data_IF_846881080974
#
_entry.id   IF_846881080974
#
_cell.length_a   1.000
_cell.length_b   1.000
_cell.length_c   1.000
_cell.angle_alpha   90.00
_cell.angle_beta   90.00
_cell.angle_gamma   90.00
#
_symmetry.space_group_name_H-M   'P 1'
#
loop_
_entity.id
_entity.type
_entity.pdbx_description
1 polymer ?
#
# COMPACT_ATOMS: atom_id res chain seq x y z
N UNK A 1 20.38 -7.32 18.67
CA UNK A 1 19.26 -7.19 18.43
C UNK A 1 20.00 -7.12 16.84
N UNK A 2 19.59 -8.36 15.80
CA UNK A 2 19.90 -8.18 14.55
C UNK A 2 18.43 -7.11 13.77
N UNK A 3 18.81 -6.12 13.66
CA UNK A 3 17.36 -5.48 12.76
C UNK A 3 16.93 -5.86 12.05
N UNK A 4 15.47 -6.14 11.65
CA UNK A 4 14.97 -6.91 10.72
C UNK A 4 15.31 -5.56 9.19
N UNK A 5 15.74 -6.49 8.32
CA UNK A 5 15.58 -5.84 6.86
C UNK A 5 14.61 -4.04 6.50
N UNK A 6 15.43 -3.54 6.53
CA UNK A 6 14.11 -2.04 5.53
C UNK A 6 13.78 -2.46 4.23
N UNK A 7 12.42 -2.07 4.58
CA UNK A 7 11.72 -2.85 2.92
C UNK A 7 11.53 -1.56 2.69
N UNK A 8 11.84 -1.49 1.57
CA UNK A 8 11.80 0.10 0.65
C UNK A 8 10.22 0.36 -0.61
N UNK A 9 9.88 -1.19 -1.02
CA UNK A 9 9.28 -0.62 -1.65
C UNK A 9 9.27 -2.58 -2.20
N UNK A 10 7.74 -3.18 -2.85
CA UNK A 10 7.53 -3.98 -3.26
C UNK A 10 6.17 -3.91 -4.46
N UNK A 11 6.50 -4.33 -5.75
CA UNK A 11 6.16 -4.77 -6.93
C UNK A 11 5.43 -6.15 -7.35
N UNK A 12 4.31 -6.12 -7.54
CA UNK A 12 3.91 -7.16 -8.70
C UNK A 12 3.96 -6.79 -10.22
N UNK A 13 4.81 -7.00 -10.85
CA UNK A 13 5.10 -7.20 -12.32
C UNK A 13 4.09 -8.12 -13.36
N UNK A 14 3.25 -8.45 -14.68
CA UNK A 14 2.69 -9.21 -15.34
C UNK A 14 4.45 -9.32 -16.18
N UNK A 15 4.59 -10.83 -16.10
CA UNK A 15 5.61 -11.72 -16.81
C UNK A 15 5.76 -11.13 -18.65
N UNK A 16 4.66 -11.08 -19.03
CA UNK A 16 4.30 -10.69 -20.65
C UNK A 16 4.64 -9.41 -21.09
N UNK A 17 4.01 -8.53 -20.51
CA UNK A 17 3.84 -6.97 -20.94
C UNK A 17 5.01 -6.11 -19.85
N UNK A 18 5.30 -6.33 -19.28
CA UNK A 18 6.50 -6.05 -17.94
C UNK A 18 5.79 -5.22 -17.16
N UNK A 19 4.28 -4.83 -16.88
CA UNK A 19 3.42 -3.81 -16.62
C UNK A 19 3.42 -3.97 -15.38
N UNK A 20 3.40 -2.87 -14.17
CA UNK A 20 3.37 -2.85 -12.76
C UNK A 20 1.47 -3.15 -12.28
N UNK A 21 1.48 -4.50 -11.93
CA UNK A 21 -0.15 -4.97 -11.44
C UNK A 21 -0.22 -4.40 -9.87
N UNK A 22 0.66 -3.97 -9.32
CA UNK A 22 0.43 -4.01 -7.63
C UNK A 22 1.49 -3.18 -7.41
N UNK A 23 1.77 -2.31 -6.29
CA UNK A 23 3.00 -1.48 -5.62
C UNK A 23 2.35 -1.19 -4.76
N UNK A 24 3.49 -1.65 -3.73
CA UNK A 24 3.37 -0.95 -1.80
C UNK A 24 4.37 -0.62 -1.90
N UNK A 25 4.60 0.76 -1.96
CA UNK A 25 5.35 1.67 -0.85
C UNK A 25 5.92 1.28 0.26
N UNK A 26 6.37 1.24 1.36
CA UNK A 26 6.90 0.86 2.45
C UNK A 26 7.79 2.53 3.45
N UNK A 27 9.00 2.66 2.43
CA UNK A 27 9.51 3.77 3.12
C UNK A 27 10.73 4.25 1.71
N UNK A 28 11.37 5.45 1.57
CA UNK A 28 12.25 5.95 0.54
C UNK A 28 11.81 6.26 -0.80
N UNK A 29 13.08 5.49 -1.15
CA UNK A 29 13.04 6.52 -2.87
C UNK A 29 11.85 6.42 -3.04
N UNK A 30 11.56 6.94 -4.05
CA UNK A 30 10.60 7.32 -5.18
C UNK A 30 10.80 7.29 -6.62
N UNK A 31 11.07 6.18 -6.74
CA UNK A 31 11.00 5.27 -8.17
C UNK A 31 9.35 5.36 -8.94
N UNK A 32 8.95 5.48 -10.16
CA UNK A 32 7.67 5.52 -10.88
C UNK A 32 7.85 3.84 -11.21
N UNK A 33 6.36 3.38 -10.44
CA UNK A 33 6.52 1.80 -10.82
C UNK A 33 6.69 1.43 -12.08
N UNK A 34 5.83 2.06 -13.44
CA UNK A 34 5.90 2.16 -14.52
C UNK A 34 7.33 1.32 -15.12
N UNK A 35 8.32 2.59 -14.93
CA UNK A 35 9.74 2.71 -14.96
C UNK A 35 10.56 1.89 -14.74
N UNK A 36 10.09 1.36 -13.24
CA UNK A 36 11.25 0.40 -12.45
C UNK A 36 10.62 -0.97 -13.13
N UNK A 37 9.61 -1.29 -13.09
CA UNK A 37 8.91 -2.54 -14.14
C UNK A 37 9.52 -2.59 -15.44
N UNK A 38 9.53 -1.83 -16.29
CA UNK A 38 9.66 -1.73 -17.57
C UNK A 38 11.27 -1.91 -17.78
N UNK A 39 12.37 -1.35 -16.17
CA UNK A 39 13.72 -1.55 -16.24
C UNK A 39 13.69 -3.50 -15.90
N UNK A 40 13.17 -3.49 -14.94
CA UNK A 40 13.51 -5.04 -14.35
C UNK A 40 13.12 -5.93 -15.20
N UNK A 41 12.35 -6.22 -15.84
CA UNK A 41 11.35 -6.66 -16.84
C UNK A 41 12.24 -6.77 -18.14
N UNK A 42 13.05 -6.18 -18.36
CA UNK A 42 14.08 -5.62 -19.17
C UNK A 42 15.22 -6.56 -18.88
N UNK A 43 15.61 -6.51 -17.84
CA UNK A 43 17.35 -6.80 -17.61
C UNK A 43 16.64 -8.61 -17.32
N UNK A 44 15.33 -8.90 -16.65
CA UNK A 44 15.06 -10.40 -16.39
C UNK A 44 15.13 -11.13 -17.90
N UNK A 45 14.51 -10.42 -18.37
CA UNK A 45 14.41 -11.11 -20.16
C UNK A 45 16.06 -11.59 -20.30
N UNK A 46 16.60 -9.81 -20.55
CA UNK A 46 18.28 -10.10 -20.67
C UNK A 46 18.89 -11.46 -20.33
N UNK A 47 18.71 -11.42 -18.76
CA UNK A 47 19.08 -12.78 -18.02
C UNK A 47 18.98 -14.12 -18.57
N UNK A 48 17.57 -14.33 -19.02
CA UNK A 48 17.07 -15.16 -19.39
C UNK A 48 17.36 -15.49 -20.88
N UNK A 49 17.97 -14.79 -21.61
CA UNK A 49 18.37 -14.43 -22.98
C UNK A 49 19.93 -15.19 -22.84
N UNK A 50 20.68 -14.56 -21.76
CA UNK A 50 22.26 -15.05 -22.07
C UNK A 50 22.60 -16.27 -21.56
N UNK A 51 21.96 -16.92 -20.48
CA UNK A 51 22.04 -18.20 -19.70
C UNK A 51 21.13 -19.25 -20.62
N UNK A 52 22.32 -20.39 -20.47
CA UNK A 52 21.74 -21.54 -20.85
C UNK A 52 20.68 -22.12 -20.02
N UNK A 53 19.50 -22.55 -20.34
CA UNK A 53 18.26 -22.96 -19.44
C UNK A 53 18.46 -24.31 -18.61
N UNK A 54 19.47 -24.35 -17.87
CA UNK A 54 19.89 -25.29 -16.47
C UNK A 54 19.40 -25.21 -15.84
N UNK A 55 17.70 -25.80 -16.01
CA UNK A 55 16.97 -25.78 -14.64
C UNK A 55 16.25 -24.96 -14.49
N UNK A 56 15.95 -24.06 -13.13
CA UNK A 56 15.46 -23.11 -12.35
C UNK A 56 15.98 -22.08 -12.24
N UNK A 57 16.80 -21.72 -13.18
CA UNK A 57 17.45 -20.43 -13.46
C UNK A 57 16.89 -18.90 -14.17
N UNK A 58 17.32 -18.19 -12.82
CA UNK A 58 16.41 -16.86 -13.18
C UNK A 58 16.90 -15.80 -12.39
N UNK A 59 16.51 -14.82 -12.93
CA UNK A 59 17.80 -13.75 -12.25
C UNK A 59 16.97 -13.23 -10.62
N UNK A 60 17.50 -14.23 -9.55
CA UNK A 60 17.37 -13.97 -8.10
C UNK A 60 17.56 -12.62 -7.36
N UNK A 61 18.54 -11.99 -7.62
CA UNK A 61 19.19 -10.65 -6.82
C UNK A 61 19.82 -9.53 -7.75
N UNK A 62 19.65 -8.67 -7.88
CA UNK A 62 21.11 -7.27 -7.87
C UNK A 62 21.02 -6.76 -7.20
N UNK A 63 22.57 -7.01 -6.78
CA UNK A 63 23.32 -6.44 -5.59
C UNK A 63 23.97 -4.78 -6.17
N UNK A 64 23.66 -3.68 -5.11
CA UNK A 64 23.85 -2.32 -5.09
C UNK A 64 24.32 -1.72 -4.46
N UNK A 65 25.15 -3.40 -3.06
CA UNK A 65 25.93 -2.96 -2.19
C UNK A 65 24.95 -2.00 -0.72
N UNK A 66 24.51 -0.69 -1.30
CA UNK A 66 23.37 0.05 -0.17
C UNK A 66 21.71 -0.33 0.00
N UNK A 67 21.50 -1.39 -1.39
CA UNK A 67 20.43 -1.72 -1.00
C UNK A 67 20.47 -3.29 -2.41
N UNK A 68 19.50 -4.15 -2.16
CA UNK A 68 19.15 -4.98 -3.17
C UNK A 68 18.10 -5.29 -3.83
N UNK A 69 17.69 -5.73 -4.80
CA UNK A 69 16.60 -5.76 -5.46
C UNK A 69 16.28 -7.65 -5.11
N UNK A 70 15.33 -7.83 -4.71
CA UNK A 70 15.10 -9.36 -4.69
C UNK A 70 13.89 -9.56 -5.57
N UNK A 71 14.42 -10.33 -6.72
CA UNK A 71 13.01 -10.84 -7.93
C UNK A 71 12.27 -12.27 -6.82
N UNK A 72 11.05 -12.37 -7.18
CA UNK A 72 10.77 -14.06 -6.89
C UNK A 72 9.97 -14.00 -8.23
N UNK A 73 10.24 -15.35 -8.96
CA UNK A 73 9.24 -15.60 -9.93
C UNK A 73 8.26 -16.81 -9.90
N UNK A 74 6.88 -16.19 -10.15
CA UNK A 74 5.44 -16.73 -10.35
C UNK A 74 5.61 -17.43 -11.62
N UNK A 75 3.87 -18.15 -11.87
CA UNK A 75 3.63 -18.60 -13.29
C UNK A 75 3.50 -17.18 -14.03
N UNK A 76 2.64 -16.16 -13.96
CA UNK A 76 2.41 -15.10 -14.47
C UNK A 76 2.76 -13.46 -13.91
N UNK A 77 3.78 -13.75 -12.73
CA UNK A 77 3.79 -12.62 -12.46
C UNK A 77 5.23 -12.84 -11.80
N UNK A 78 6.45 -11.51 -11.55
CA UNK A 78 7.37 -11.32 -11.07
C UNK A 78 6.89 -10.40 -9.68
N UNK A 79 7.25 -11.08 -8.29
CA UNK A 79 7.41 -10.44 -7.37
C UNK A 79 8.58 -9.70 -7.11
N UNK A 80 8.84 -8.38 -6.68
CA UNK A 80 10.27 -8.02 -6.72
C UNK A 80 10.03 -6.76 -5.48
N UNK A 81 11.16 -6.68 -4.67
CA UNK A 81 11.18 -6.51 -3.22
C UNK A 81 12.31 -5.34 -3.58
N UNK A 82 12.55 -4.29 -2.99
CA UNK A 82 13.73 -2.87 -2.99
C UNK A 82 13.97 -3.36 -1.56
N UNK A 83 15.00 -4.04 -0.44
CA UNK A 83 15.46 -4.20 0.59
C UNK A 83 17.23 -3.44 0.99
N UNK A 84 17.15 -3.20 1.88
CA UNK A 84 18.65 -2.69 2.50
C UNK A 84 19.34 -4.00 2.33
N UNK A 85 18.76 -4.66 2.52
CA UNK A 85 19.80 -6.17 2.97
C UNK A 85 18.81 -7.45 2.61
N UNK A 86 19.44 -8.33 1.54
CA UNK A 86 18.66 -9.17 1.17
C UNK A 86 18.69 -10.86 2.09
N UNK A 87 18.21 -11.51 2.89
CA UNK A 87 18.24 -12.50 3.64
C UNK A 87 17.24 -13.32 3.50
N UNK A 88 17.66 -14.86 3.61
CA UNK A 88 16.79 -15.54 3.59
C UNK A 88 15.60 -15.56 3.95
N UNK A 89 14.94 -15.52 4.76
CA UNK A 89 13.27 -14.89 5.31
C UNK A 89 12.72 -14.05 4.63
N UNK A 90 13.42 -12.86 4.10
CA UNK A 90 12.67 -12.15 3.25
C UNK A 90 12.30 -12.42 2.47
N UNK A 91 13.19 -13.13 1.44
CA UNK A 91 13.15 -13.42 0.45
C UNK A 91 11.71 -15.20 0.48
N UNK A 92 11.76 -15.69 1.38
CA UNK A 92 10.71 -17.01 1.77
C UNK A 92 9.32 -16.05 1.95
N UNK A 93 9.40 -14.92 2.26
CA UNK A 93 8.03 -13.86 2.87
C UNK A 93 7.36 -13.19 1.15
N UNK A 94 8.74 -13.04 0.17
CA UNK A 94 8.32 -12.99 -1.06
C UNK A 94 7.77 -13.65 -2.11
N UNK A 95 7.89 -14.81 -1.75
CA UNK A 95 7.47 -16.03 -2.68
C UNK A 95 6.29 -16.32 -1.58
N UNK A 96 6.12 -16.69 -0.55
CA UNK A 96 4.39 -16.33 -0.23
C UNK A 96 3.73 -15.79 -1.01
N UNK A 97 4.19 -14.72 -0.67
CA UNK A 97 3.38 -13.41 -1.66
C UNK A 97 2.79 -13.21 -2.65
N UNK A 98 4.03 -13.92 -3.40
CA UNK A 98 3.94 -14.44 -5.29
C UNK A 98 2.99 -15.28 -5.34
N UNK A 99 2.97 -16.63 -4.39
CA UNK A 99 1.94 -17.98 -4.62
C UNK A 99 0.65 -17.33 -4.28
N UNK A 100 0.83 -16.56 -3.26
CA UNK A 100 -1.20 -16.17 -2.30
C UNK A 100 -1.19 -14.74 -3.78
N UNK A 101 -0.67 -14.09 -4.51
CA UNK A 101 -1.62 -12.73 -5.47
C UNK A 101 -1.80 -13.91 -6.31
N UNK A 102 -0.85 -15.06 -6.87
CA UNK A 102 -1.84 -15.69 -8.01
C UNK A 102 -2.87 -16.52 -7.98
N UNK A 103 -2.59 -16.93 -6.67
CA UNK A 103 -3.72 -17.95 -5.90
C UNK A 103 -5.31 -17.30 -6.05
N UNK A 104 -4.97 -15.82 -5.75
CA UNK A 104 -6.05 -14.84 -5.49
C UNK A 104 -6.75 -14.22 -6.39
N UNK A 105 -5.64 -13.85 -7.68
CA UNK A 105 -6.32 -13.08 -9.06
C UNK A 105 -6.12 -13.80 -10.27
N UNK A 106 -5.80 -15.08 -9.75
CA UNK A 106 -5.67 -15.82 -11.12
C UNK A 106 -6.41 -15.85 -12.39
N UNK A 107 -8.01 -15.64 -12.20
CA UNK A 107 -8.32 -15.00 -13.71
C UNK A 107 -8.63 -13.72 -14.00
N UNK A 108 -8.46 -12.69 -13.04
CA UNK A 108 -8.20 -11.17 -13.64
C UNK A 108 -6.86 -11.53 -13.99
N UNK A 109 -5.99 -11.87 -13.05
CA UNK A 109 -4.38 -11.85 -14.21
C UNK A 109 -4.29 -11.54 -15.45
N UNK A 110 -5.18 -13.19 -16.06
CA UNK A 110 -5.13 -13.34 -17.45
C UNK A 110 -6.50 -12.34 -18.00
N UNK A 111 -6.67 -11.65 -18.04
CA UNK A 111 -7.86 -10.40 -18.49
C UNK A 111 -7.38 -9.24 -18.62
N UNK A 112 -6.59 -9.07 -17.90
CA UNK A 112 -5.98 -8.08 -16.85
C UNK A 112 -5.91 -6.54 -18.11
N UNK A 113 -5.95 -5.60 -18.66
CA UNK A 113 -5.51 -4.73 -19.65
C UNK A 113 -4.70 -3.52 -19.36
N UNK A 114 -4.37 -3.33 -18.01
CA UNK A 114 -3.81 -2.28 -17.19
C UNK A 114 -4.48 -1.58 -16.57
N UNK A 115 -6.05 -1.42 -15.94
CA UNK A 115 -6.43 -1.39 -15.25
C UNK A 115 -6.48 -1.14 -13.56
N UNK A 116 -6.29 0.20 -13.44
CA UNK A 116 -5.72 0.48 -11.98
C UNK A 116 -6.55 -0.04 -10.56
N UNK A 117 -5.91 -0.58 -9.77
CA UNK A 117 -6.44 -0.54 -8.47
C UNK A 117 -7.13 -2.26 -8.32
N UNK A 118 -7.32 -2.85 -9.29
CA UNK A 118 -8.15 -3.61 -9.81
C UNK A 118 -7.55 -4.98 -8.25
N UNK A 119 -5.91 -4.77 -8.15
CA UNK A 119 -5.40 -5.73 -7.28
C UNK A 119 -5.23 -5.26 -5.94
N UNK A 120 -5.49 -3.88 -5.75
CA UNK A 120 -5.35 -2.90 -4.72
C UNK A 120 -5.74 -4.07 -3.11
N UNK A 121 -6.94 -4.66 -3.11
CA UNK A 121 -7.76 -6.22 -2.15
C UNK A 121 -6.10 -6.58 -1.54
N UNK A 122 -5.10 -6.77 -2.35
CA UNK A 122 -3.84 -7.56 -2.04
C UNK A 122 -2.78 -6.91 -0.26
N UNK A 123 -3.04 -5.94 -0.81
CA UNK A 123 -2.37 -5.07 0.53
C UNK A 123 -2.66 -5.88 1.96
N UNK A 124 -3.93 -6.14 2.32
CA UNK A 124 -4.20 -6.52 3.62
C UNK A 124 -3.24 -8.06 3.64
N UNK A 125 -3.13 -8.80 2.48
CA UNK A 125 -1.47 -9.61 2.22
C UNK A 125 -0.60 -9.52 2.46
N UNK A 126 0.08 -8.71 2.20
CA UNK A 126 1.45 -7.69 2.18
C UNK A 126 1.09 -7.33 3.75
N UNK A 127 0.08 -6.73 4.61
CA UNK A 127 0.54 -6.30 5.65
C UNK A 127 0.20 -7.45 6.62
N UNK A 128 0.01 -8.75 6.61
CA UNK A 128 0.04 -10.01 7.13
C UNK A 128 1.36 -10.20 6.91
N UNK A 129 2.21 -10.28 5.95
CA UNK A 129 3.47 -10.84 5.79
C UNK A 129 4.14 -9.92 6.07
N UNK A 130 4.31 -8.62 6.40
CA UNK A 130 5.39 -7.16 6.50
C UNK A 130 4.90 -6.02 7.09
N UNK A 131 4.19 -6.75 8.24
CA UNK A 131 3.22 -5.52 9.42
C UNK A 131 4.01 -4.19 9.92
N UNK A 132 5.34 -4.92 10.16
CA UNK A 132 6.36 -2.90 10.23
C UNK A 132 6.79 -2.62 9.15
N UNK A 133 6.68 -3.06 8.36
CA UNK A 133 6.74 -1.88 7.43
C UNK A 133 5.39 -0.76 6.55
N UNK A 134 4.40 -1.83 6.68
CA UNK A 134 3.10 -1.58 5.75
C UNK A 134 2.09 -0.52 6.30
N UNK A 135 2.09 -0.54 7.98
CA UNK A 135 0.90 -0.30 8.80
C UNK A 135 0.90 1.64 8.75
N UNK A 136 0.15 2.35 7.95
CA UNK A 136 0.31 3.97 8.13
C UNK A 136 -1.08 3.96 8.91
N UNK A 137 -0.28 5.39 9.68
CA UNK A 137 -1.27 5.77 10.63
C UNK A 137 -2.67 6.31 10.21
N UNK A 138 -2.59 6.62 9.21
CA UNK A 138 -3.99 6.97 8.20
C UNK A 138 -5.23 5.74 8.45
N UNK A 139 -4.63 4.95 8.05
CA UNK A 139 -5.37 3.53 7.95
C UNK A 139 -6.20 3.51 9.07
N UNK A 140 -7.63 2.42 8.83
CA UNK A 140 -9.00 2.45 9.28
C UNK A 140 -8.73 1.24 9.86
N UNK A 141 -8.21 0.20 10.39
CA UNK A 141 -8.50 -1.00 11.00
C UNK A 141 -9.70 -1.43 11.04
N UNK A 142 -10.26 -2.37 10.63
CA UNK A 142 -11.58 -3.28 10.78
C UNK A 142 -11.39 -4.60 10.96
N UNK A 143 -12.20 -5.22 12.16
CA UNK A 143 -11.85 -6.17 12.87
C UNK A 143 -12.85 -7.23 12.28
N UNK A 144 -12.34 -8.21 11.47
CA UNK A 144 -12.58 -9.28 10.90
C UNK A 144 -13.75 -10.62 11.12
N UNK A 145 -13.69 -10.60 12.71
CA UNK A 145 -14.14 -11.97 13.29
C UNK A 145 -14.30 -11.48 14.71
N UNK A 146 -15.59 -12.52 15.38
CA UNK A 146 -15.83 -12.32 16.77
C UNK A 146 -14.25 -13.01 17.19
N UNK A 147 -13.71 -12.11 18.00
CA UNK A 147 -12.26 -12.55 18.44
C UNK A 147 -12.80 -13.88 19.53
N UNK A 148 -12.44 -15.24 19.12
CA UNK A 148 -12.33 -16.39 19.85
C UNK A 148 -12.66 -16.18 21.46
N UNK A 149 -13.36 -16.48 22.19
CA UNK A 149 -12.99 -16.26 23.77
C UNK A 149 -11.81 -16.74 24.46
N UNK A 150 -10.65 -17.24 23.88
CA UNK A 150 -9.73 -17.61 23.97
C UNK A 150 -8.09 -16.53 23.83
N UNK A 151 -8.64 -15.50 22.62
CA UNK A 151 -7.83 -14.19 22.93
C UNK A 151 -7.18 -13.70 23.86
N UNK A 152 -6.40 -13.74 24.63
CA UNK A 152 -5.88 -13.50 25.71
C UNK A 152 -5.30 -11.52 25.36
N UNK A 153 -6.35 -10.98 25.48
CA UNK A 153 -6.00 -9.43 25.90
C UNK A 153 -5.32 -8.90 26.47
N UNK A 154 -4.76 -7.68 25.58
CA UNK A 154 -3.86 -7.24 26.76
C UNK A 154 -4.48 -5.74 27.16
N UNK A 155 -4.28 -4.77 28.29
CA UNK A 155 -5.47 -3.91 28.95
C UNK A 155 -5.56 -3.02 27.29
N UNK A 156 -4.16 -2.88 26.64
CA UNK A 156 -4.06 -1.93 25.74
C UNK A 156 -4.88 -1.91 24.27
N UNK A 157 -4.67 -3.55 24.22
CA UNK A 157 -5.66 -4.03 23.33
C UNK A 157 -7.04 -3.71 23.49
N UNK A 158 -7.49 -3.74 24.77
CA UNK A 158 -8.78 -4.16 25.30
C UNK A 158 -9.33 -2.92 24.86
N UNK A 159 -8.52 -1.47 25.29
CA UNK A 159 -8.94 -0.46 24.65
C UNK A 159 -9.03 0.01 23.03
N UNK A 160 -7.97 -0.16 22.74
CA UNK A 160 -8.13 -0.20 20.84
C UNK A 160 -9.53 -0.80 20.96
N UNK A 161 -10.03 -2.20 21.39
CA UNK A 161 -10.65 -2.91 20.75
C UNK A 161 -12.01 -2.17 21.05
N UNK A 162 -12.38 -1.75 21.99
CA UNK A 162 -13.69 -0.92 22.76
C UNK A 162 -13.82 0.15 21.85
N UNK A 163 -12.53 1.04 21.64
CA UNK A 163 -12.54 2.00 20.70
C UNK A 163 -13.74 1.93 19.57
N UNK A 164 -12.43 0.91 19.05
CA UNK A 164 -13.69 -0.07 17.28
C UNK A 164 -14.39 -0.21 17.41
N UNK A 165 -14.71 -0.12 18.56
CA UNK A 165 -16.62 -0.91 18.54
C UNK A 165 -17.35 0.40 18.35
N UNK A 166 -17.21 1.70 19.07
CA UNK A 166 -17.93 2.59 19.91
C UNK A 166 -17.58 3.53 18.09
N UNK A 167 -16.34 3.43 17.30
CA UNK A 167 -16.12 4.33 16.17
C UNK A 167 -15.30 3.40 15.47
N UNK A 168 -15.96 2.54 14.49
CA UNK A 168 -15.59 2.00 13.37
C UNK A 168 -15.05 2.21 12.45
N UNK A 169 -15.02 3.37 12.23
CA UNK A 169 -14.40 4.19 10.80
C UNK A 169 -12.90 5.38 11.26
N UNK A 170 -12.30 5.28 12.92
CA UNK A 170 -11.55 5.92 13.48
C UNK A 170 -10.14 5.32 12.65
N UNK A 171 -9.19 6.25 12.18
CA UNK A 171 -7.72 5.97 12.00
C UNK A 171 -6.81 5.53 12.75
N UNK A 172 -5.70 5.02 12.74
CA UNK A 172 -4.78 5.06 13.96
C UNK A 172 -4.71 6.07 14.59
N UNK A 173 -4.25 7.15 14.10
CA UNK A 173 -4.23 8.57 14.75
C UNK A 173 -5.09 8.87 15.92
N UNK A 174 -6.41 8.72 15.13
CA UNK A 174 -7.82 8.60 15.60
C UNK A 174 -7.90 7.84 17.51
N UNK A 175 -6.99 6.74 17.35
CA UNK A 175 -7.64 5.79 18.51
C UNK A 175 -6.14 6.37 19.34
N UNK A 176 -4.69 6.77 18.97
CA UNK A 176 -4.11 7.55 19.76
C UNK A 176 -4.80 8.69 20.58
N UNK A 177 -4.76 9.61 19.50
CA UNK A 177 -5.73 10.63 20.96
C UNK A 177 -6.86 9.95 21.38
N UNK A 178 -7.56 9.14 21.45
CA UNK A 178 -9.17 8.83 22.15
C UNK A 178 -8.43 7.99 23.48
N UNK A 179 -7.50 7.00 22.84
CA UNK A 179 -6.71 6.11 24.40
C UNK A 179 -5.57 6.53 24.78
N UNK A 180 -5.23 7.74 24.59
CA UNK A 180 -3.80 8.43 25.07
C UNK A 180 -2.65 7.77 24.63
N UNK A 181 -2.40 6.70 24.32
CA UNK A 181 -1.68 5.70 23.60
C UNK A 181 -0.66 6.38 22.51
N UNK A 182 0.33 6.49 22.14
CA UNK A 182 1.53 7.15 21.45
C UNK A 182 1.24 5.89 19.84
N UNK A 183 1.34 6.08 19.00
CA UNK A 183 1.31 6.05 17.90
C UNK A 183 1.97 4.19 17.61
N UNK A 184 3.12 4.13 18.07
CA UNK A 184 3.95 3.35 17.51
C UNK A 184 3.15 2.53 19.38
N UNK A 185 2.95 2.80 19.75
CA UNK A 185 2.12 1.69 20.89
C UNK A 185 0.94 0.56 20.30
N UNK A 186 0.17 1.73 19.33
CA UNK A 186 -0.79 1.06 18.86
C UNK A 186 -0.53 0.32 17.76
N UNK A 187 0.47 0.60 17.12
CA UNK A 187 1.20 -0.57 16.21
C UNK A 187 1.22 -1.42 16.45
N UNK A 188 2.42 -2.13 17.66
CA UNK A 188 2.60 -2.66 18.01
C UNK A 188 1.73 -3.78 18.18
N UNK A 189 0.46 -3.29 19.07
CA UNK A 189 -1.01 -4.02 19.54
C UNK A 189 -1.29 -4.89 18.56
N UNK A 190 -1.99 -3.80 17.40
CA UNK A 190 -2.82 -4.12 16.19
C UNK A 190 -1.38 -4.85 14.97
N UNK A 191 -0.14 -4.64 15.29
CA UNK A 191 0.65 -6.17 14.31
C UNK A 191 0.08 -7.31 14.54
N UNK A 192 0.19 -7.53 15.76
CA UNK A 192 0.01 -8.79 16.49
C UNK A 192 -1.22 -9.67 15.87
N UNK A 193 -2.55 -8.78 15.66
CA UNK A 193 -3.80 -8.75 15.26
C UNK A 193 -4.03 -8.69 13.95
N UNK A 194 -2.75 -8.27 13.34
CA UNK A 194 -2.96 -8.64 11.69
C UNK A 194 -2.14 -9.95 11.51
N UNK A 195 -1.28 -9.86 11.93
CA UNK A 195 -0.69 -11.27 11.41
C UNK A 195 -1.52 -12.58 11.50
N UNK A 196 -2.05 -12.63 12.73
CA UNK A 196 -3.38 -13.40 13.02
C UNK A 196 -4.59 -13.73 12.33
N UNK A 197 -4.71 -12.43 11.19
CA UNK A 197 -5.80 -12.15 10.12
C UNK A 197 -6.85 -11.58 11.46
N UNK A 198 -6.63 -11.36 12.47
CA UNK A 198 -8.32 -10.90 12.99
C UNK A 198 -8.38 -9.13 13.14
N UNK A 199 -7.29 -8.58 12.58
CA UNK A 199 -7.34 -6.99 11.57
C UNK A 199 -6.98 -7.15 10.55
N UNK A 200 -7.78 -6.67 9.50
CA UNK A 200 -7.30 -6.06 8.21
C UNK A 200 -7.24 -3.85 8.00
N UNK A 201 -6.61 -4.24 6.92
CA UNK A 201 -6.98 -2.45 6.78
C UNK A 201 -7.48 -2.17 5.46
N UNK A 202 -9.08 -0.81 5.97
CA UNK A 202 -9.02 -0.43 4.79
C UNK A 202 -9.08 1.55 4.56
N UNK A 203 -8.88 1.67 3.41
CA UNK A 203 -8.99 3.21 3.41
C UNK A 203 -10.48 3.18 2.93
N UNK A 204 -11.13 4.26 3.67
CA UNK A 204 -12.72 4.39 3.47
C UNK A 204 -12.64 6.26 3.28
N UNK A 205 -13.27 6.71 2.23
CA UNK A 205 -13.97 7.95 1.88
C UNK A 205 -15.27 8.20 2.19
N UNK A 206 -15.60 8.96 3.16
CA UNK A 206 -17.24 8.81 3.33
C UNK A 206 -17.00 10.65 2.67
N UNK A 207 -18.38 11.06 2.51
CA UNK A 207 -18.97 11.94 1.70
C UNK A 207 -18.87 13.50 2.26
N UNK A 208 -18.61 13.21 3.85
CA UNK A 208 -18.71 14.13 4.58
C UNK A 208 -16.92 14.71 4.98
N UNK A 209 -16.14 13.74 4.95
CA UNK A 209 -15.05 13.67 5.44
C UNK A 209 -14.48 14.82 4.47
N UNK A 210 -13.56 15.73 5.30
CA UNK A 210 -12.44 17.01 4.75
C UNK A 210 -11.11 16.66 4.74
N UNK A 211 -10.14 16.45 4.01
CA UNK A 211 -8.87 16.19 3.74
C UNK A 211 -8.25 17.18 3.70
N UNK A 212 -7.10 17.45 3.72
CA UNK A 212 -6.12 18.54 3.17
C UNK A 212 -4.59 18.10 2.36
N UNK A 213 -4.03 18.69 1.70
CA UNK A 213 -2.75 18.23 1.26
C UNK A 213 -2.12 18.12 2.04
N UNK A 214 -1.33 16.96 2.95
CA UNK A 214 -0.28 16.30 3.49
C UNK A 214 0.96 17.65 3.34
N UNK A 215 1.46 17.74 4.87
CA UNK A 215 2.76 19.47 4.20
C UNK A 215 4.09 18.57 3.32
N UNK A 216 4.38 17.57 3.34
CA UNK A 216 5.48 16.57 2.59
C UNK A 216 5.07 16.47 1.28
N UNK A 217 3.53 16.67 0.82
CA UNK A 217 2.97 16.74 -1.21
C UNK A 217 3.27 18.34 -0.94
N UNK A 218 2.49 18.96 -0.14
CA UNK A 218 2.74 20.69 -0.40
C UNK A 218 4.35 20.93 -0.69
N UNK A 219 5.08 20.42 0.15
CA UNK A 219 6.63 20.64 -0.14
C UNK A 219 7.05 20.47 -1.42
N UNK A 220 6.62 19.17 -2.29
CA UNK A 220 6.78 18.75 -3.34
C UNK A 220 6.68 19.35 -4.35
N UNK A 221 5.46 19.81 -4.33
CA UNK A 221 4.74 20.23 -5.27
C UNK A 221 5.30 22.10 -5.35
N UNK A 222 5.53 22.64 -4.12
CA UNK A 222 6.63 23.73 -4.76
C UNK A 222 7.71 23.38 -4.93
N UNK A 223 8.30 22.62 -4.78
CA UNK A 223 9.72 22.81 -5.09
C UNK A 223 9.73 21.87 -6.92
N UNK A 224 8.77 21.79 -7.38
CA UNK A 224 8.19 21.04 -8.61
C UNK A 224 9.24 19.96 -8.74
N UNK A 225 9.20 19.54 -8.06
CA UNK A 225 9.25 17.47 -7.38
C UNK A 225 8.62 16.49 -7.74
N UNK A 226 7.18 17.06 -7.63
CA UNK A 226 5.70 15.95 -7.39
C UNK A 226 5.43 15.73 -9.09
N UNK A 227 5.20 14.52 -9.09
CA UNK A 227 4.74 13.79 -10.01
C UNK A 227 3.19 13.60 -10.56
N UNK A 228 2.69 14.99 -10.91
CA UNK A 228 1.44 15.66 -11.25
C UNK A 228 1.11 14.12 -12.38
N UNK A 229 1.99 14.61 -13.22
CA UNK A 229 1.82 12.90 -14.19
C UNK A 229 1.13 12.32 -14.26
N UNK A 230 1.62 11.39 -13.32
CA UNK A 230 1.09 10.18 -12.74
C UNK A 230 -0.27 10.42 -12.06
N UNK A 231 -0.44 11.50 -11.85
CA UNK A 231 -1.93 11.60 -11.65
C UNK A 231 -3.02 11.87 -12.50
N UNK A 232 -2.31 12.76 -13.47
CA UNK A 232 -3.24 12.76 -14.41
C UNK A 232 -2.73 11.66 -15.71
N UNK A 233 -2.40 10.96 -15.92
CA UNK A 233 -1.87 9.60 -16.47
C UNK A 233 -3.43 8.72 -16.36
N UNK A 234 -3.44 8.40 -14.73
CA UNK A 234 -4.35 7.23 -14.14
C UNK A 234 -5.76 8.57 -14.21
N UNK A 235 -5.98 9.59 -13.64
CA UNK A 235 -7.45 10.36 -13.66
C UNK A 235 -7.83 11.16 -14.42
N UNK A 236 -6.84 11.95 -15.30
CA UNK A 236 -7.25 12.65 -16.13
C UNK A 236 -6.51 13.47 -15.02
N UNK A 237 -6.89 15.63 -16.18
CA UNK A 237 -6.83 16.45 -15.59
C UNK A 237 -7.88 16.67 -14.12
N UNK A 238 -9.08 15.97 -14.19
CA UNK A 238 -9.73 15.86 -13.15
C UNK A 238 -9.40 15.24 -11.72
N UNK A 239 -8.43 14.25 -11.98
CA UNK A 239 -7.44 13.96 -10.52
C UNK A 239 -6.57 14.81 -10.37
N UNK A 240 -5.94 15.97 -10.90
CA UNK A 240 -5.64 17.00 -10.23
C UNK A 240 -6.13 18.16 -10.17
N UNK A 241 -7.13 18.20 -10.39
CA UNK A 241 -8.10 19.71 -9.80
C UNK A 241 -8.84 18.55 -8.37
N UNK A 242 -9.04 17.50 -8.58
CA UNK A 242 -9.17 16.88 -7.26
C UNK A 242 -8.36 17.12 -6.11
N UNK A 243 -6.61 16.80 -6.42
CA UNK A 243 -5.96 17.12 -5.72
C UNK A 243 -5.84 18.32 -4.79
N UNK A 244 -6.07 19.41 -5.75
CA UNK A 244 -5.92 20.61 -5.36
C UNK A 244 -6.88 21.17 -4.80
N UNK A 245 -7.78 20.60 -4.89
CA UNK A 245 -9.50 20.69 -3.95
C UNK A 245 -9.78 19.94 -2.77
N UNK A 246 -8.53 19.67 -2.18
CA UNK A 246 -8.09 19.04 -0.47
C UNK A 246 -7.62 20.04 -0.15
N UNK A 247 -8.69 21.02 0.31
CA UNK A 247 -8.09 22.34 0.99
C UNK A 247 -8.36 22.70 2.74
N UNK A 248 -8.38 21.52 3.31
CA UNK A 248 -9.20 21.20 4.41
C UNK A 248 -10.06 21.93 5.10
N UNK A 249 -11.33 22.23 4.14
CA UNK A 249 -12.20 23.04 4.53
C UNK A 249 -13.68 22.47 4.15
N UNK A 250 -13.33 21.88 2.52
CA UNK A 250 -14.37 21.33 1.78
C UNK A 250 -14.81 19.85 2.17
N UNK A 251 -15.76 19.11 2.36
CA UNK A 251 -16.29 18.42 2.28
C UNK A 251 -16.02 17.17 1.07
N UNK A 252 -15.86 15.93 0.87
CA UNK A 252 -15.75 14.97 -0.72
C UNK A 252 -16.95 15.31 -1.15
N UNK A 253 -18.20 15.55 -0.55
CA UNK A 253 -19.17 15.80 -1.34
C UNK A 253 -19.26 16.99 -1.80
N UNK A 254 -18.98 18.06 -1.08
CA UNK A 254 -18.75 19.89 -1.90
C UNK A 254 -17.69 19.61 -2.59
N UNK A 255 -16.63 18.80 -2.92
CA UNK A 255 -15.62 18.44 -3.91
C UNK A 255 -16.63 18.38 -5.14
N UNK A 256 -16.55 17.21 -5.43
CA UNK A 256 -17.39 16.37 -6.25
C UNK A 256 -18.76 17.58 -6.92
N UNK A 257 -19.49 18.12 -5.99
CA UNK A 257 -20.34 18.81 -6.70
C UNK A 257 -19.60 20.66 -7.53
N UNK A 258 -18.75 20.89 -6.75
CA UNK A 258 -17.92 22.10 -7.26
C UNK A 258 -17.31 21.41 -8.35
N UNK A 259 -16.69 20.49 -8.93
CA UNK A 259 -16.35 19.85 -9.47
C UNK A 259 -16.67 19.00 -10.86
N UNK A 260 -18.67 19.37 -10.68
CA UNK A 260 -19.51 18.36 -11.41
C UNK A 260 -18.90 16.43 -11.71
N UNK A 261 -18.37 16.37 -10.55
CA UNK A 261 -18.07 15.00 -10.92
C UNK A 261 -19.13 13.90 -9.58
N UNK A 262 -18.81 12.76 -10.56
CA UNK A 262 -19.55 11.52 -9.78
C UNK A 262 -18.90 11.37 -7.85
N UNK A 263 -19.35 11.52 -7.33
CA UNK A 263 -19.38 11.63 -5.64
C UNK A 263 -18.70 9.91 -5.87
N UNK A 264 -18.75 9.02 -5.96
CA UNK A 264 -18.02 7.76 -6.29
C UNK A 264 -16.83 7.77 -6.32
N UNK A 265 -16.28 8.20 -7.77
CA UNK A 265 -15.41 8.83 -8.42
C UNK A 265 -14.41 9.28 -7.66
N UNK A 266 -14.86 10.13 -7.07
CA UNK A 266 -13.79 11.21 -5.87
C UNK A 266 -13.37 10.49 -4.44
N UNK A 267 -14.34 9.82 -4.44
CA UNK A 267 -13.90 8.78 -3.18
C UNK A 267 -12.84 7.69 -3.49
N UNK A 268 -13.07 7.50 -5.10
CA UNK A 268 -11.92 6.37 -5.76
C UNK A 268 -10.22 7.17 -5.62
N UNK A 269 -11.00 8.30 -6.18
CA UNK A 269 -9.05 9.09 -6.41
C UNK A 269 -8.57 9.58 -5.05
N UNK A 270 -9.86 10.26 -3.95
CA UNK A 270 -9.30 10.41 -3.00
C UNK A 270 -8.88 9.27 -1.52
N UNK A 271 -9.47 7.91 -1.84
CA UNK A 271 -9.25 6.56 -1.81
C UNK A 271 -7.30 6.37 -1.90
N UNK A 272 -7.19 6.35 -3.08
CA UNK A 272 -5.56 6.40 -3.90
C UNK A 272 -4.49 7.37 -3.50
N UNK A 273 -5.20 9.00 -3.04
CA UNK A 273 -4.42 10.13 -2.44
C UNK A 273 -4.14 9.38 -1.05
N UNK A 274 -5.14 8.97 -0.14
CA UNK A 274 -4.74 8.49 1.02
C UNK A 274 -3.74 7.78 1.29
N UNK A 275 -3.88 6.65 0.42
CA UNK A 275 -3.13 5.62 0.45
C UNK A 275 -1.50 6.06 -0.06
N UNK A 276 -0.90 6.96 -0.71
CA UNK A 276 0.06 7.59 -1.40
C UNK A 276 0.42 8.57 -0.35
N UNK A 277 0.07 8.77 0.79
CA UNK A 277 0.14 9.90 1.65
C UNK A 277 0.24 11.21 1.23
N UNK A 278 -0.84 11.47 -0.07
CA UNK A 278 -0.72 12.70 -0.71
C UNK A 278 -1.69 13.57 0.23
N UNK A 279 -2.89 13.10 0.56
CA UNK A 279 -3.63 13.88 1.49
C UNK A 279 -3.78 13.12 3.11
N UNK A 280 -4.41 14.02 4.19
CA UNK A 280 -4.46 13.50 5.43
C UNK A 280 -6.05 14.15 5.63
N UNK A 281 -6.74 13.18 6.49
CA UNK A 281 -7.82 13.46 6.66
C UNK A 281 -7.95 15.00 7.98
N UNK A 282 -8.63 15.75 7.92
CA UNK A 282 -8.57 16.59 8.82
C UNK A 282 -9.85 16.67 9.62
N UNK A 283 -11.22 16.29 9.35
CA UNK A 283 -12.26 15.85 9.68
C UNK A 283 -13.21 14.73 9.45
N UNK A 284 -13.38 13.49 10.11
CA UNK A 284 -14.70 12.73 9.84
C UNK A 284 -15.91 13.14 10.43
N UNK A 285 -16.87 12.73 9.47
CA UNK A 285 -18.23 12.42 9.45
C UNK A 285 -18.05 11.25 11.52
N UNK A 286 -19.09 11.68 12.33
CA UNK A 286 -19.01 10.80 13.60
C UNK A 286 -20.51 10.04 13.41
#
# INVERSE_FOLDING_TARGET
MISEPNIYALYFIERDSGKCMYYQKFSGVEVDPDRLSGFISAIVSFSEELLPKMGDDWLKTIDRGSFSLIVERGDHVYGLLIVDKSVPEVRAKLKELVEAFEKKFAPKIKEWKGEIGVFDDFRNDVFRVFPAQSILPQYVPELLTRLSRNVELSPKMSVILQILKEDPNTNLQGISRKSGYDIGEILEEIRSFVVRGLIRFKVKVLEEDVYQISPRTWEALMKGVYQLEKIQKIYGVKGVEILFANDGKRSVKKIAQDLRLNPGFVKVVLGYFLMEGFIELVTRET
#
